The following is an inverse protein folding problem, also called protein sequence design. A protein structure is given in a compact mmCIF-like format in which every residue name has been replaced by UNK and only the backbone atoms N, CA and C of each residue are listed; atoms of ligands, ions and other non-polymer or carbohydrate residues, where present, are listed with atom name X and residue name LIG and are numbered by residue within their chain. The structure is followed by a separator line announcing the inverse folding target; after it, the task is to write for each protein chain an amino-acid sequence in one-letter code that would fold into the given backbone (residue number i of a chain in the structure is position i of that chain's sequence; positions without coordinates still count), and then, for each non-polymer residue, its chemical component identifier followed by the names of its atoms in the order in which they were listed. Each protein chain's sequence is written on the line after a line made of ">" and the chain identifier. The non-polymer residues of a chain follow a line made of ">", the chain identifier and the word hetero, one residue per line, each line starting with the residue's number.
data_IF_303260642219
#
_entry.id   IF_303260642219
#
_cell.length_a   1.000
_cell.length_b   1.000
_cell.length_c   1.000
_cell.angle_alpha   90.00
_cell.angle_beta   90.00
_cell.angle_gamma   90.00
#
_symmetry.space_group_name_H-M   'P 1'
#
loop_
_entity.id
_entity.type
_entity.pdbx_description
1 polymer ?
#
# COMPACT_ATOMS: atom_id res chain seq x y z
N UNK A 1 -5.26 -7.92 -0.77
CA UNK A 1 -5.37 -7.84 -2.07
C UNK A 1 -5.55 -9.39 -2.54
N UNK A 2 -6.46 -9.66 -3.37
CA UNK A 2 -6.83 -11.10 -3.53
C UNK A 2 -5.99 -11.63 -4.78
N UNK A 3 -5.68 -12.98 -4.23
CA UNK A 3 -4.76 -13.57 -5.93
C UNK A 3 -5.81 -13.43 -6.98
N UNK A 4 -6.86 -13.17 -7.42
CA UNK A 4 -7.64 -13.24 -8.65
C UNK A 4 -7.82 -12.45 -8.62
N UNK A 5 -7.60 -10.86 -8.08
CA UNK A 5 -7.81 -9.61 -8.57
C UNK A 5 -7.15 -9.13 -10.35
N UNK A 6 -7.98 -8.32 -10.79
CA UNK A 6 -7.15 -7.92 -11.77
C UNK A 6 -6.22 -6.79 -11.76
N UNK A 7 -5.58 -7.10 -12.63
CA UNK A 7 -4.05 -5.77 -12.48
C UNK A 7 -5.08 -4.54 -12.15
N UNK A 8 -5.80 -3.75 -13.10
CA UNK A 8 -6.69 -2.57 -12.31
C UNK A 8 -7.10 -2.97 -10.81
N UNK A 9 -7.58 -3.64 -10.38
CA UNK A 9 -8.19 -3.77 -9.15
C UNK A 9 -6.91 -3.69 -7.99
N UNK A 10 -5.70 -4.44 -8.13
CA UNK A 10 -4.68 -4.46 -7.76
C UNK A 10 -3.93 -3.07 -7.24
N UNK A 11 -3.78 -1.97 -8.49
CA UNK A 11 -3.38 -0.79 -8.78
C UNK A 11 -4.44 0.33 -8.10
N UNK A 12 -5.89 -0.50 -7.96
CA UNK A 12 -6.57 0.64 -6.97
C UNK A 12 -7.21 0.47 -5.76
N UNK A 13 -6.33 -1.01 -5.33
CA UNK A 13 -6.51 -1.60 -3.86
C UNK A 13 -5.04 -0.60 -3.09
N UNK A 14 -4.20 -0.85 -4.16
CA UNK A 14 -2.70 -0.44 -3.69
C UNK A 14 -3.00 1.22 -3.77
N UNK A 15 -3.39 2.08 -4.40
CA UNK A 15 -3.66 3.35 -4.36
C UNK A 15 -4.27 3.58 -3.26
N UNK A 16 -5.71 2.87 -2.85
CA UNK A 16 -5.93 3.29 -1.52
C UNK A 16 -5.32 3.15 -0.43
N UNK A 17 -5.10 1.88 -0.25
CA UNK A 17 -4.06 2.13 0.68
C UNK A 17 -2.60 3.05 0.94
N UNK A 18 -2.54 3.35 -0.01
CA UNK A 18 -1.28 3.94 -0.19
C UNK A 18 -2.06 5.36 0.23
N UNK A 19 -3.01 5.90 -0.10
CA UNK A 19 -3.59 7.27 0.56
C UNK A 19 -4.07 7.39 1.94
N UNK A 20 -4.24 5.84 2.71
CA UNK A 20 -4.59 5.84 4.46
C UNK A 20 -3.95 5.81 4.57
N UNK A 21 -2.19 5.03 4.16
CA UNK A 21 -1.47 5.26 5.19
C UNK A 21 -0.12 6.45 4.73
N UNK A 22 -0.08 6.92 3.81
CA UNK A 22 0.32 8.20 3.53
C UNK A 22 1.27 9.03 4.86
N UNK A 23 2.50 9.43 4.57
CA UNK A 23 2.93 9.93 5.67
C UNK A 23 2.08 11.60 6.02
N UNK A 24 1.66 12.45 5.22
CA UNK A 24 1.15 13.57 4.75
C UNK A 24 -0.34 13.11 5.28
N UNK A 25 -1.10 12.28 5.17
CA UNK A 25 -2.02 11.69 5.77
C UNK A 25 -2.04 11.29 7.31
N UNK A 26 -1.18 10.88 7.67
CA UNK A 26 -1.35 10.60 9.12
C UNK A 26 0.19 11.49 9.89
N UNK A 27 0.02 12.62 9.31
CA UNK A 27 1.36 13.36 10.14
C UNK A 27 0.45 14.55 11.34
N UNK A 28 -0.76 14.42 11.46
CA UNK A 28 -1.44 15.14 12.60
C UNK A 28 -2.00 14.24 13.41
N UNK A 29 -1.47 12.35 13.17
CA UNK A 29 -2.22 11.64 14.02
C UNK A 29 -1.23 11.46 15.51
N UNK A 30 0.22 12.13 15.42
CA UNK A 30 1.41 11.87 16.40
C UNK A 30 2.30 10.96 15.86
N UNK A 31 3.32 10.92 16.65
CA UNK A 31 4.66 10.12 16.20
C UNK A 31 4.41 8.41 16.39
N UNK A 32 3.36 8.27 17.22
CA UNK A 32 3.54 6.83 17.22
C UNK A 32 2.43 6.05 15.77
N UNK A 33 1.55 6.80 15.73
CA UNK A 33 0.55 6.57 14.70
C UNK A 33 1.18 6.31 13.27
N UNK A 34 2.26 7.66 13.11
CA UNK A 34 3.25 7.63 12.40
C UNK A 34 3.84 6.33 11.61
N UNK A 35 4.95 6.20 12.96
CA UNK A 35 5.22 4.88 12.68
C UNK A 35 4.39 3.37 12.36
N UNK A 36 3.67 3.63 13.16
CA UNK A 36 2.56 2.11 13.01
C UNK A 36 2.24 2.24 11.38
N UNK A 37 1.84 3.91 10.78
CA UNK A 37 0.99 3.99 9.52
C UNK A 37 2.41 3.33 8.35
N UNK A 38 3.81 4.23 8.94
CA UNK A 38 4.95 3.66 7.60
C UNK A 38 4.68 2.13 7.78
N UNK A 39 4.79 1.51 8.85
CA UNK A 39 5.11 0.07 8.70
C UNK A 39 4.27 -0.53 7.77
N UNK A 40 3.30 -0.24 8.08
CA UNK A 40 1.90 -0.70 6.99
C UNK A 40 1.98 -0.12 5.39
N UNK A 41 2.59 1.17 5.58
CA UNK A 41 2.71 1.56 4.18
C UNK A 41 3.87 0.55 3.19
N UNK A 42 4.88 0.16 4.38
CA UNK A 42 6.18 -0.49 3.55
C UNK A 42 5.75 -1.91 3.33
N UNK A 43 4.99 -2.60 4.32
CA UNK A 43 4.45 -4.01 3.86
C UNK A 43 3.16 -3.97 2.80
N UNK A 44 2.25 -3.26 2.35
CA UNK A 44 1.61 -2.53 1.45
C UNK A 44 2.37 -2.65 -0.11
N UNK A 45 3.04 -1.74 0.03
CA UNK A 45 4.61 -1.68 -1.09
C UNK A 45 4.80 -2.92 -1.41
N UNK A 46 5.66 -3.52 -0.67
CA UNK A 46 6.27 -4.48 -0.46
C UNK A 46 5.60 -5.61 -1.18
N UNK A 47 4.35 -5.78 -0.73
CA UNK A 47 3.06 -6.71 -1.28
C UNK A 47 2.89 -6.00 -2.59
N UNK A 48 2.53 -5.04 -2.83
CA UNK A 48 2.65 -4.67 -4.26
C UNK A 48 3.73 -4.88 -5.47
N UNK A 49 4.83 -4.48 -4.77
CA UNK A 49 5.97 -5.06 -5.80
C UNK A 49 5.97 -6.46 -5.96
N UNK A 50 6.17 -7.16 -5.00
CA UNK A 50 6.09 -8.87 -5.11
C UNK A 50 4.83 -9.15 -6.06
N UNK A 51 3.47 -8.94 -6.55
CA UNK A 51 2.28 -8.92 -7.38
C UNK A 51 2.77 -8.42 -8.71
N UNK A 52 3.22 -7.18 -8.60
CA UNK A 52 4.13 -6.68 -9.89
C UNK A 52 4.90 -7.46 -10.48
N UNK A 53 5.84 -7.76 -9.70
CA UNK A 53 6.48 -8.82 -10.32
C UNK A 53 6.29 -10.35 -11.02
N UNK A 54 5.38 -11.23 -9.59
CA UNK A 54 4.44 -12.26 -10.02
C UNK A 54 3.87 -12.34 -11.84
N UNK A 55 3.02 -10.97 -11.63
CA UNK A 55 2.04 -10.97 -12.41
C UNK A 55 2.68 -10.01 -13.55
N UNK A 56 4.00 -9.15 -13.67
CA UNK A 56 4.48 -8.82 -15.33
C UNK A 56 3.43 -7.66 -15.23
N UNK A 57 3.22 -6.60 -14.21
CA UNK A 57 2.65 -5.04 -14.15
C UNK A 57 3.71 -3.92 -14.64
N UNK A 58 3.52 -3.32 -15.53
CA UNK A 58 4.15 -2.05 -15.71
C UNK A 58 3.74 -1.15 -15.04
#
# INVERSE_FOLDING_TARGET
>A
ISPDASDQEIKRAYRKMANKYHPDKVSHLGKEMQTSAEEKFKAVNNAYQQLKKDRNIS
#
